data_IF_113635914312
#
_entry.id   IF_113635914312
#
_cell.length_a   1.000
_cell.length_b   1.000
_cell.length_c   1.000
_cell.angle_alpha   90.00
_cell.angle_beta   90.00
_cell.angle_gamma   90.00
#
_symmetry.space_group_name_H-M   'P 1'
#
loop_
_entity.id
_entity.type
_entity.pdbx_description
1 polymer ?
#
# COMPACT_ATOMS: atom_id res chain seq x y z
N UNK A 1 1.76 -12.57 -18.75
CA UNK A 1 1.54 -14.01 -17.81
C UNK A 1 1.68 -13.50 -16.50
N UNK A 2 2.74 -13.48 -15.80
CA UNK A 2 3.27 -13.00 -14.54
C UNK A 2 2.63 -11.98 -14.03
N UNK A 3 3.01 -10.80 -14.69
CA UNK A 3 2.01 -9.21 -14.55
C UNK A 3 0.60 -9.38 -14.44
N UNK A 4 0.06 -10.01 -15.27
CA UNK A 4 -1.28 -10.02 -14.90
C UNK A 4 -1.80 -10.87 -13.72
N UNK A 5 -1.18 -11.75 -13.64
CA UNK A 5 -1.91 -12.72 -12.51
C UNK A 5 -1.63 -12.75 -11.44
N UNK A 6 -0.46 -12.05 -11.34
CA UNK A 6 0.13 -12.28 -10.29
C UNK A 6 0.50 -10.84 -9.51
N UNK A 7 0.93 -9.93 -10.05
CA UNK A 7 1.05 -8.12 -9.70
C UNK A 7 -0.97 -7.50 -9.73
N UNK A 8 -1.31 -7.32 -10.87
CA UNK A 8 -2.27 -6.57 -11.33
C UNK A 8 -3.73 -6.88 -10.40
N UNK A 9 -3.60 -8.33 -9.92
CA UNK A 9 -4.98 -8.65 -9.28
C UNK A 9 -4.57 -7.81 -7.63
N UNK A 10 -3.24 -7.83 -6.79
CA UNK A 10 -2.85 -7.39 -5.80
C UNK A 10 -3.25 -5.65 -5.88
N UNK A 11 -2.67 -4.91 -7.02
CA UNK A 11 -3.16 -3.98 -7.09
C UNK A 11 -4.48 -3.09 -7.38
N UNK A 12 -5.31 -4.47 -7.75
CA UNK A 12 -6.98 -3.98 -8.26
C UNK A 12 -7.10 -4.02 -6.31
N UNK A 13 -6.64 -5.08 -5.57
CA UNK A 13 -7.17 -4.60 -4.25
C UNK A 13 -6.98 -3.69 -3.54
N UNK A 14 -5.54 -3.17 -4.00
CA UNK A 14 -4.97 -1.87 -3.18
C UNK A 14 -6.03 -0.61 -3.63
N UNK A 15 -6.68 -0.41 -4.88
CA UNK A 15 -7.56 0.38 -5.90
C UNK A 15 -8.67 0.79 -5.54
N UNK A 16 -9.15 -0.59 -5.14
CA UNK A 16 -10.45 -0.87 -4.42
C UNK A 16 -10.48 -0.46 -2.44
N UNK A 17 -9.19 -0.60 -1.88
CA UNK A 17 -8.91 -0.22 -0.39
C UNK A 17 -8.86 1.24 -0.72
N UNK A 18 -8.25 1.50 -1.39
CA UNK A 18 -7.99 3.10 -1.09
C UNK A 18 -9.31 3.93 -2.08
N UNK A 19 -10.40 3.60 -2.43
CA UNK A 19 -11.38 3.89 -2.60
C UNK A 19 -12.44 3.94 -2.12
N UNK A 20 -12.33 2.92 -1.00
CA UNK A 20 -13.07 2.93 0.12
C UNK A 20 -12.70 3.77 1.63
N UNK A 21 -11.00 3.81 1.51
CA UNK A 21 -10.84 4.95 2.56
C UNK A 21 -10.26 6.22 1.93
N UNK A 22 -10.89 6.87 0.20
CA UNK A 22 -10.22 7.84 0.17
C UNK A 22 -10.85 9.16 1.08
N UNK A 23 -10.18 10.02 1.40
CA UNK A 23 -10.27 11.11 1.91
C UNK A 23 -8.52 11.91 1.92
N UNK A 24 -9.23 13.38 1.96
CA UNK A 24 -7.68 14.25 2.21
C UNK A 24 -6.59 14.26 3.04
N UNK A 25 -7.22 13.09 4.65
CA UNK A 25 -5.95 12.91 5.87
C UNK A 25 -4.99 11.30 5.37
N UNK A 26 -6.07 10.90 4.37
CA UNK A 26 -5.78 9.63 3.60
C UNK A 26 -4.05 9.85 2.74
N UNK A 27 -4.43 10.80 2.09
CA UNK A 27 -3.86 11.65 0.67
C UNK A 27 -2.51 12.02 1.78
N UNK A 28 -2.49 12.90 2.84
CA UNK A 28 -1.51 13.57 3.39
C UNK A 28 -0.75 12.10 3.98
N UNK A 29 -1.50 11.49 4.30
CA UNK A 29 -0.52 9.92 5.28
C UNK A 29 0.13 9.27 4.14
N UNK A 30 -0.40 9.13 2.87
CA UNK A 30 0.31 8.47 1.82
C UNK A 30 1.78 10.03 1.28
N UNK A 31 1.68 10.29 1.56
CA UNK A 31 2.97 11.38 0.78
C UNK A 31 3.90 11.34 1.82
N UNK A 32 3.25 11.45 3.59
CA UNK A 32 4.59 11.47 4.21
C UNK A 32 4.97 10.43 4.19
N UNK A 33 3.94 9.31 4.30
CA UNK A 33 4.47 7.61 4.18
C UNK A 33 5.58 7.75 2.93
N UNK A 34 5.72 8.18 1.74
CA UNK A 34 6.48 8.43 1.02
C UNK A 34 7.61 8.54 1.08
N UNK A 35 7.71 10.11 1.53
CA UNK A 35 8.74 10.92 2.01
C UNK A 35 9.50 10.06 3.31
N UNK A 36 8.69 9.36 4.21
CA UNK A 36 9.44 8.20 5.40
C UNK A 36 10.30 7.09 5.04
N UNK A 37 9.26 6.34 4.15
CA UNK A 37 10.41 5.04 3.29
C UNK A 37 11.74 5.83 3.10
N UNK A 38 12.10 6.80 2.50
CA UNK A 38 12.94 7.47 1.81
C UNK A 38 14.25 7.42 3.20
N UNK A 39 13.77 7.98 3.87
CA UNK A 39 14.36 8.27 5.37
C UNK A 39 14.66 6.98 6.26
N UNK A 40 13.79 6.05 6.02
CA UNK A 40 13.73 4.96 7.33
C UNK A 40 13.34 3.87 6.33
N UNK A 41 14.08 3.35 5.31
CA UNK A 41 13.54 2.09 4.83
C UNK A 41 13.34 0.58 5.29
N UNK A 42 13.96 0.71 6.34
CA UNK A 42 13.22 -0.81 6.95
C UNK A 42 12.01 -0.72 8.14
N UNK A 43 11.32 0.63 7.41
CA UNK A 43 10.69 0.88 8.83
C UNK A 43 9.38 -0.01 7.90
N UNK A 44 8.25 -0.82 8.44
CA UNK A 44 7.17 -1.29 8.73
C UNK A 44 6.03 -0.36 8.73
N UNK A 45 6.51 1.07 9.15
CA UNK A 45 5.17 2.05 9.34
C UNK A 45 4.09 2.22 8.14
N UNK A 46 4.83 2.14 6.85
CA UNK A 46 3.12 2.02 6.00
C UNK A 46 2.34 1.29 6.43
N UNK A 47 2.71 -0.26 6.41
CA UNK A 47 1.99 -1.42 6.72
C UNK A 47 0.97 -1.30 8.13
N UNK A 48 1.28 -0.55 8.51
CA UNK A 48 1.00 -0.57 10.42
C UNK A 48 -0.08 0.86 10.75
N UNK A 49 0.11 1.56 9.91
CA UNK A 49 -0.40 3.04 10.01
C UNK A 49 -1.60 2.87 9.05
N UNK A 50 -1.59 2.72 7.54
CA UNK A 50 -2.58 1.83 6.56
C UNK A 50 -3.45 0.90 7.28
N UNK A 51 -4.25 1.07 8.18
CA UNK A 51 -5.29 0.01 8.55
C UNK A 51 -5.85 -0.79 7.38
N UNK A 52 -5.95 -2.09 7.45
CA UNK A 52 -6.98 -3.01 6.87
C UNK A 52 -6.76 -2.60 4.99
N UNK A 53 -5.50 -2.69 4.97
CA UNK A 53 -4.28 -2.99 3.60
C UNK A 53 -4.81 -4.65 3.33
N UNK A 54 -5.00 -4.90 2.25
CA UNK A 54 -4.84 -6.04 1.56
C UNK A 54 -3.20 -7.11 2.59
N UNK A 55 -3.50 -8.40 2.12
CA UNK A 55 -2.73 -8.62 2.53
C UNK A 55 -1.39 -8.78 1.65
N UNK A 56 -0.02 -8.36 2.05
CA UNK A 56 0.80 -8.39 1.33
C UNK A 56 1.03 -9.81 0.41
N UNK A 57 0.89 -10.59 -0.59
CA UNK A 57 1.20 -11.79 -0.72
C UNK A 57 2.66 -11.99 -1.08
N UNK A 58 2.71 -13.36 -0.84
CA UNK A 58 4.54 -14.45 -0.58
C UNK A 58 5.41 -13.94 -1.51
N UNK A 59 4.83 -13.91 -2.69
CA UNK A 59 5.60 -14.21 -3.76
C UNK A 59 5.79 -12.26 -4.12
N UNK A 60 5.64 -11.50 -3.24
CA UNK A 60 5.67 -10.11 -3.44
C UNK A 60 6.73 -9.19 -2.09
N UNK A 61 6.52 -10.46 -1.00
CA UNK A 61 7.17 -10.07 0.17
C UNK A 61 8.74 -10.03 -0.02
#
# INVERSE_FOLDING_TARGET
VFYTEKIAPYKGELEIWYRQHASLWLDIKLIFLTAWVIVKPESDLPFRWLKGLPERPEYLK
#
